data_IF_887451671679
#
_entry.id   IF_887451671679
#
_cell.length_a   1.000
_cell.length_b   1.000
_cell.length_c   1.000
_cell.angle_alpha   90.00
_cell.angle_beta   90.00
_cell.angle_gamma   90.00
#
_symmetry.space_group_name_H-M   'P 1'
#
loop_
_entity.id
_entity.type
_entity.pdbx_description
1 polymer ?
#
# COMPACT_ATOMS: atom_id res chain seq x y z
N UNK A 1 60.11 28.55 30.65
CA UNK A 1 59.34 29.41 30.50
C UNK A 1 57.84 28.70 30.79
N UNK A 2 56.85 28.66 32.03
CA UNK A 2 55.54 29.00 32.13
C UNK A 2 54.85 29.88 31.54
N UNK A 3 53.69 29.67 30.58
CA UNK A 3 52.49 30.32 30.85
C UNK A 3 51.11 29.75 30.02
N UNK A 4 50.26 29.23 31.62
CA UNK A 4 49.05 28.81 31.16
C UNK A 4 47.99 30.13 30.87
N UNK A 5 46.78 30.06 30.15
CA UNK A 5 45.50 29.39 30.52
C UNK A 5 44.93 29.87 28.89
N UNK A 6 43.66 29.00 28.85
CA UNK A 6 42.07 29.34 28.54
C UNK A 6 41.73 28.01 28.35
N UNK A 7 40.66 27.26 29.34
CA UNK A 7 40.11 26.50 28.82
C UNK A 7 38.48 26.89 28.31
N UNK A 8 37.62 26.63 27.87
CA UNK A 8 36.23 26.20 27.36
C UNK A 8 35.67 25.53 26.38
N UNK A 9 35.52 24.44 27.10
CA UNK A 9 34.76 23.05 26.28
C UNK A 9 33.22 23.30 26.62
N UNK A 10 32.58 23.98 25.63
CA UNK A 10 31.31 24.27 25.43
C UNK A 10 30.64 23.02 25.27
N UNK A 11 30.49 22.24 26.28
CA UNK A 11 29.45 20.87 26.25
C UNK A 11 28.22 21.15 25.33
N UNK A 12 27.99 20.11 24.36
CA UNK A 12 26.23 19.79 23.89
C UNK A 12 25.61 19.19 24.97
N UNK A 13 24.29 20.15 25.14
CA UNK A 13 23.26 19.73 26.01
C UNK A 13 22.54 18.82 25.60
N UNK A 14 22.65 17.52 26.00
CA UNK A 14 21.70 16.38 25.39
C UNK A 14 20.38 16.71 26.62
N UNK A 15 19.22 17.34 26.04
CA UNK A 15 18.02 17.82 26.80
C UNK A 15 17.47 15.39 26.64
N UNK A 16 18.08 15.10 28.51
CA UNK A 16 17.33 14.11 28.70
C UNK A 16 15.76 14.71 29.26
N UNK A 17 15.06 13.83 28.36
CA UNK A 17 13.94 14.12 29.35
C UNK A 17 13.59 13.05 30.60
N UNK A 18 13.62 13.42 31.55
CA UNK A 18 13.68 12.24 32.65
C UNK A 18 11.76 12.28 32.73
N UNK A 19 11.26 11.51 32.33
CA UNK A 19 9.83 10.85 32.99
C UNK A 19 10.20 11.11 34.42
N UNK A 20 9.44 12.08 35.66
CA UNK A 20 9.03 11.81 36.54
C UNK A 20 8.18 11.13 36.61
N UNK A 21 8.33 10.03 37.68
CA UNK A 21 7.58 9.12 38.63
C UNK A 21 7.31 9.92 39.90
N UNK A 22 6.30 10.64 39.87
CA UNK A 22 5.09 11.12 41.08
C UNK A 22 5.69 9.79 42.37
N UNK A 23 6.13 9.81 43.12
CA UNK A 23 6.00 9.58 44.45
C UNK A 23 4.79 10.32 45.41
N UNK A 24 3.57 10.20 45.34
CA UNK A 24 2.78 11.00 46.16
C UNK A 24 2.95 9.91 47.87
N UNK A 25 3.48 10.73 48.52
CA UNK A 25 3.32 10.16 49.75
C UNK A 25 3.18 11.82 51.07
N UNK A 26 2.11 12.27 51.00
CA UNK A 26 1.49 12.76 52.33
C UNK A 26 0.09 12.92 52.08
N UNK A 27 -0.90 12.36 53.03
CA UNK A 27 -1.76 12.90 53.32
C UNK A 27 -3.13 13.50 52.35
N UNK A 28 -4.06 12.53 51.79
CA UNK A 28 -5.68 12.95 51.57
C UNK A 28 -6.32 11.58 51.73
N UNK A 29 -7.29 11.60 52.50
CA UNK A 29 -7.81 10.87 53.32
C UNK A 29 -8.42 9.66 52.20
N UNK A 30 -8.70 8.30 52.77
CA UNK A 30 -8.83 6.86 52.12
C UNK A 30 -10.02 7.27 51.17
N UNK A 31 -10.47 7.66 49.84
CA UNK A 31 -11.22 7.29 48.88
C UNK A 31 -11.30 5.86 48.61
N UNK A 32 -12.42 4.95 48.80
CA UNK A 32 -12.13 3.55 48.18
C UNK A 32 -12.04 3.81 47.05
N UNK A 33 -10.63 2.96 46.95
CA UNK A 33 -10.15 2.61 45.26
C UNK A 33 -11.41 1.55 44.77
N UNK A 34 -11.96 2.55 43.69
CA UNK A 34 -12.81 1.66 43.21
C UNK A 34 -11.91 0.77 41.97
N UNK A 35 -11.92 -0.22 42.06
CA UNK A 35 -11.16 -1.39 41.27
C UNK A 35 -11.96 -0.97 39.53
N UNK A 36 -10.74 0.29 38.94
CA UNK A 36 -11.22 0.51 37.21
C UNK A 36 -11.22 -0.78 36.94
N UNK A 37 -12.14 -1.58 36.26
CA UNK A 37 -12.37 -2.72 35.63
C UNK A 37 -11.31 -2.73 34.82
N UNK A 38 -10.36 -3.63 34.58
CA UNK A 38 -9.97 -4.19 33.29
C UNK A 38 -10.51 -3.48 31.81
N UNK A 39 -9.98 -2.30 31.47
CA UNK A 39 -10.69 -1.77 30.32
C UNK A 39 -10.03 -3.32 29.22
N UNK A 40 -10.86 -3.15 28.09
CA UNK A 40 -10.73 -4.52 27.31
C UNK A 40 -9.83 -3.79 26.76
N UNK A 41 -8.66 -4.23 26.38
CA UNK A 41 -7.18 -4.30 25.44
C UNK A 41 -7.83 -4.16 24.17
N UNK A 42 -7.94 -2.99 23.82
CA UNK A 42 -8.44 -2.30 22.41
C UNK A 42 -7.72 -3.44 20.91
N UNK A 43 -8.07 -4.00 20.58
CA UNK A 43 -7.20 -5.05 19.71
C UNK A 43 -6.70 -4.13 18.64
N UNK A 44 -5.46 -4.78 18.52
CA UNK A 44 -4.82 -3.88 17.48
C UNK A 44 -5.96 -3.55 16.10
N UNK A 45 -5.12 -2.50 15.48
CA UNK A 45 -6.74 -1.96 14.39
C UNK A 45 -6.01 -3.21 13.57
N UNK A 46 -6.79 -3.90 12.81
CA UNK A 46 -6.88 -4.66 11.58
C UNK A 46 -5.87 -4.10 10.64
N UNK A 47 -5.16 -5.18 10.02
CA UNK A 47 -4.27 -4.67 8.90
C UNK A 47 -4.86 -4.08 8.35
N UNK A 48 -4.68 -3.22 7.31
CA UNK A 48 -5.45 -2.70 6.40
C UNK A 48 -5.53 -3.58 5.03
N UNK A 49 -7.00 -4.03 4.48
CA UNK A 49 -7.31 -5.07 3.63
C UNK A 49 -6.64 -4.68 2.38
N UNK A 50 -5.76 -5.29 1.61
CA UNK A 50 -5.26 -5.24 0.21
C UNK A 50 -7.00 -5.57 -0.86
N UNK A 51 -7.24 -4.67 -1.96
CA UNK A 51 -8.42 -4.75 -2.58
C UNK A 51 -8.23 -3.92 -3.99
N UNK A 52 -8.86 -4.24 -4.87
CA UNK A 52 -9.20 -3.27 -6.01
C UNK A 52 -10.19 -2.03 -5.57
N UNK A 53 -9.82 -1.36 -6.33
CA UNK A 53 -9.73 0.26 -6.30
C UNK A 53 -9.99 0.70 -7.51
N UNK A 54 -11.39 1.50 -8.06
CA UNK A 54 -11.57 1.85 -9.52
C UNK A 54 -11.25 3.56 -9.27
N UNK A 55 -10.87 3.89 -9.99
CA UNK A 55 -10.75 5.30 -10.63
C UNK A 55 -10.80 5.99 -11.32
N UNK A 56 -11.02 7.54 -12.70
CA UNK A 56 -10.63 8.00 -13.73
C UNK A 56 -9.82 8.98 -13.72
N UNK A 57 -9.12 9.11 -14.54
CA UNK A 57 -8.33 10.08 -14.33
C UNK A 57 -8.31 10.93 -16.22
N UNK A 58 -9.58 11.49 -16.60
CA UNK A 58 -10.05 12.33 -17.64
C UNK A 58 -10.50 11.10 -18.03
N UNK A 59 -10.06 10.43 -19.51
CA UNK A 59 -10.36 9.63 -20.44
C UNK A 59 -9.91 7.77 -20.00
N UNK A 60 -9.01 8.18 -19.20
CA UNK A 60 -8.08 6.98 -18.51
C UNK A 60 -8.80 6.01 -17.50
N UNK A 61 -9.12 5.02 -17.18
CA UNK A 61 -9.87 4.33 -16.29
C UNK A 61 -8.52 3.41 -15.85
N UNK A 62 -8.84 3.37 -14.43
CA UNK A 62 -7.59 2.83 -13.43
C UNK A 62 -8.45 2.00 -12.47
N UNK A 63 -7.20 0.71 -12.27
CA UNK A 63 -7.86 -0.51 -11.16
C UNK A 63 -6.48 -0.82 -10.61
N UNK A 64 -6.77 -0.38 -9.26
CA UNK A 64 -5.55 -0.48 -8.40
C UNK A 64 -5.77 -1.43 -7.49
N UNK A 65 -4.86 -2.75 -7.60
CA UNK A 65 -4.88 -3.44 -6.28
C UNK A 65 -4.22 -2.63 -4.92
N UNK A 66 -4.29 -2.63 -3.64
CA UNK A 66 -3.92 -1.68 -2.94
C UNK A 66 -4.77 -1.54 -1.51
N UNK A 67 -4.02 -0.89 -0.71
CA UNK A 67 -4.48 -0.33 0.58
C UNK A 67 -5.75 1.04 0.16
N UNK A 68 -6.92 0.70 0.49
CA UNK A 68 -7.58 2.23 0.22
C UNK A 68 -7.53 3.73 0.96
N UNK A 69 -7.17 4.44 0.15
CA UNK A 69 -7.01 6.01 0.37
C UNK A 69 -5.26 5.63 1.51
N UNK A 70 -4.44 5.10 0.35
CA UNK A 70 -3.09 5.00 1.10
C UNK A 70 -2.14 4.60 -0.53
N UNK A 71 -0.98 5.60 -0.35
CA UNK A 71 0.08 5.14 -1.14
C UNK A 71 1.06 3.28 -1.71
N UNK A 72 -0.29 2.64 -0.59
CA UNK A 72 0.65 1.27 -0.66
C UNK A 72 -0.02 0.71 -2.00
N UNK A 73 0.35 0.53 -3.20
CA UNK A 73 -0.03 -0.04 -4.30
C UNK A 73 0.63 -1.38 -4.58
N UNK A 74 0.43 -2.24 -5.55
CA UNK A 74 1.25 -3.76 -5.86
C UNK A 74 1.01 -3.04 -7.07
N UNK A 75 -0.03 -3.16 -8.04
CA UNK A 75 -0.52 -3.17 -9.48
C UNK A 75 -1.59 -1.98 -9.75
N UNK A 76 -1.36 -1.32 -11.03
CA UNK A 76 -2.51 -0.73 -11.70
C UNK A 76 -2.63 -1.25 -13.13
N UNK A 77 -3.89 -1.27 -13.44
CA UNK A 77 -4.18 -1.68 -14.78
C UNK A 77 -4.80 -0.06 -15.61
N UNK A 78 -4.38 0.45 -16.18
CA UNK A 78 -5.25 1.30 -17.06
C UNK A 78 -5.38 0.98 -18.81
N UNK A 79 -6.75 1.77 -19.04
CA UNK A 79 -6.89 1.85 -20.31
C UNK A 79 -7.75 2.83 -20.37
N UNK A 80 -7.03 3.53 -21.87
CA UNK A 80 -8.23 4.24 -22.32
C UNK A 80 -9.48 3.62 -23.54
N UNK A 81 -10.58 4.33 -23.33
CA UNK A 81 -11.59 3.65 -24.46
C UNK A 81 -11.14 3.75 -26.02
N UNK A 82 -11.32 2.21 -26.39
CA UNK A 82 -10.76 2.23 -27.56
C UNK A 82 -9.71 1.90 -27.88
N UNK A 83 -8.60 1.79 -26.94
CA UNK A 83 -7.21 0.88 -27.24
C UNK A 83 -7.75 -0.19 -27.08
N UNK A 84 -6.56 -0.82 -27.79
CA UNK A 84 -6.64 -2.51 -27.55
C UNK A 84 -5.91 -3.24 -26.82
N UNK A 85 -5.37 -2.32 -25.74
CA UNK A 85 -4.83 -2.81 -24.83
C UNK A 85 -4.68 -2.27 -23.84
N UNK A 86 -4.31 -2.72 -22.20
CA UNK A 86 -4.12 -2.42 -21.06
C UNK A 86 -2.73 -2.25 -20.77
N UNK A 87 -2.56 -1.21 -19.99
CA UNK A 87 -1.17 -0.61 -19.53
C UNK A 87 -1.18 -1.08 -18.47
N UNK A 88 -0.01 -1.75 -17.79
CA UNK A 88 0.27 -2.57 -16.21
C UNK A 88 1.35 -1.75 -15.84
N UNK A 89 1.25 -0.64 -14.50
CA UNK A 89 2.51 -0.63 -13.86
C UNK A 89 2.48 -1.31 -12.23
N UNK A 90 3.88 -1.51 -11.50
CA UNK A 90 3.33 -2.26 -9.99
C UNK A 90 4.96 -2.66 -9.82
N UNK A 91 4.95 -3.09 -8.33
CA UNK A 91 6.10 -3.54 -7.70
C UNK A 91 6.17 -5.51 -8.31
N UNK A 92 5.21 -5.64 -9.25
CA UNK A 92 4.93 -7.15 -9.76
C UNK A 92 4.33 -6.88 -10.77
N UNK A 93 4.64 -8.27 -11.98
CA UNK A 93 4.40 -8.29 -13.06
C UNK A 93 2.94 -8.97 -13.45
N UNK A 94 1.38 -8.42 -14.15
CA UNK A 94 0.58 -9.14 -14.42
C UNK A 94 1.31 -10.64 -15.16
N UNK A 95 0.95 -11.94 -15.23
CA UNK A 95 0.81 -13.42 -15.85
C UNK A 95 0.38 -13.00 -17.02
N UNK A 96 0.63 -12.55 -18.20
CA UNK A 96 0.07 -12.49 -19.39
C UNK A 96 0.71 -13.14 -20.51
N UNK A 97 0.27 -13.36 -21.27
CA UNK A 97 0.43 -14.34 -22.56
C UNK A 97 1.16 -13.37 -23.71
N UNK A 98 -0.12 -12.36 -23.64
CA UNK A 98 0.46 -10.70 -24.53
C UNK A 98 0.83 -9.93 -24.47
N UNK A 99 1.68 -10.53 -22.98
CA UNK A 99 2.83 -8.81 -22.56
C UNK A 99 3.88 -8.71 -23.74
N UNK A 100 3.61 -7.12 -24.03
CA UNK A 100 4.68 -6.32 -24.49
C UNK A 100 5.26 -5.43 -23.48
N UNK A 101 6.32 -4.77 -24.55
CA UNK A 101 6.50 -3.44 -24.32
C UNK A 101 7.32 -3.31 -22.58
N UNK A 102 7.48 -4.53 -21.78
CA UNK A 102 8.27 -4.72 -20.42
C UNK A 102 9.06 -4.17 -20.14
N UNK A 103 9.43 -3.04 -19.58
CA UNK A 103 10.11 -2.78 -18.86
C UNK A 103 10.28 -2.59 -17.07
N UNK A 104 11.81 -2.23 -16.38
CA UNK A 104 12.07 -2.21 -14.79
C UNK A 104 12.95 -1.22 -15.06
N UNK A 105 12.00 -0.54 -14.11
CA UNK A 105 13.36 0.97 -13.55
C UNK A 105 13.24 0.31 -11.98
N UNK A 106 14.71 1.19 -10.86
CA UNK A 106 14.08 1.67 -9.81
C UNK A 106 13.21 3.05 -9.82
N UNK A 107 12.36 2.57 -8.45
CA UNK A 107 11.62 3.83 -8.02
C UNK A 107 12.11 4.89 -7.51
N UNK A 108 12.60 6.23 -7.43
CA UNK A 108 13.48 7.33 -7.00
C UNK A 108 12.85 7.22 -5.70
N UNK A 109 11.19 6.70 -5.54
CA UNK A 109 11.21 7.28 -4.14
C UNK A 109 11.19 6.14 -3.23
N UNK A 110 10.84 5.90 -3.55
CA UNK A 110 10.77 3.74 -2.57
C UNK A 110 11.94 2.97 -2.81
N UNK A 111 12.99 3.22 -3.31
CA UNK A 111 13.92 1.97 -4.00
C UNK A 111 13.62 0.96 -4.44
N UNK A 112 12.65 0.47 -4.19
CA UNK A 112 11.86 -0.51 -5.30
C UNK A 112 12.30 -0.60 -6.61
N UNK A 113 11.97 -2.03 -6.81
CA UNK A 113 11.64 -1.61 -8.63
C UNK A 113 10.33 -1.86 -8.87
N UNK A 114 9.68 -1.44 -10.10
CA UNK A 114 8.72 -1.11 -10.46
C UNK A 114 8.71 -1.65 -12.61
N UNK A 115 7.69 -2.48 -12.48
CA UNK A 115 8.06 -2.76 -13.88
C UNK A 115 6.35 -2.83 -14.43
N UNK A 116 6.81 -2.20 -15.85
CA UNK A 116 5.58 -1.56 -16.74
C UNK A 116 5.41 -2.70 -17.87
N UNK A 117 4.21 -2.77 -18.34
CA UNK A 117 3.93 -3.75 -19.55
C UNK A 117 2.45 -3.16 -20.06
N UNK A 118 2.30 -3.64 -21.67
CA UNK A 118 0.97 -3.71 -22.11
C UNK A 118 0.81 -4.98 -22.51
N UNK A 119 -0.86 -4.79 -21.99
CA UNK A 119 -1.48 -6.75 -22.03
C UNK A 119 -2.32 -6.19 -23.37
N UNK A 120 -2.59 -7.10 -24.06
CA UNK A 120 -3.54 -7.33 -24.74
C UNK A 120 -5.08 -7.34 -24.32
N UNK A 121 -5.79 -6.62 -25.16
CA UNK A 121 -7.49 -6.78 -24.04
C UNK A 121 -7.87 -7.91 -24.37
N UNK A 122 -7.67 -8.77 -24.94
CA UNK A 122 -8.46 -10.34 -25.15
C UNK A 122 -6.99 -11.14 -24.29
N UNK A 123 -6.32 -10.78 -24.07
CA UNK A 123 -5.71 -11.97 -23.02
C UNK A 123 -6.43 -12.07 -21.87
N UNK A 124 -5.58 -14.01 -21.48
CA UNK A 124 -6.52 -14.56 -20.67
C UNK A 124 -6.52 -13.90 -19.48
N UNK A 125 -5.92 -13.73 -18.81
CA UNK A 125 -5.29 -12.39 -17.38
C UNK A 125 -5.96 -11.50 -16.73
N UNK A 126 -6.61 -10.72 -18.23
CA UNK A 126 -7.66 -10.33 -17.92
C UNK A 126 -9.17 -10.66 -18.19
N UNK A 127 -9.66 -11.53 -18.97
CA UNK A 127 -10.48 -12.19 -18.88
C UNK A 127 -10.49 -12.97 -17.81
N UNK A 128 -9.39 -13.38 -17.05
CA UNK A 128 -9.55 -14.29 -15.15
C UNK A 128 -10.04 -13.45 -14.02
N UNK A 129 -9.02 -11.92 -14.42
CA UNK A 129 -9.46 -11.02 -13.26
C UNK A 129 -11.07 -10.73 -13.50
N UNK A 130 -11.94 -10.60 -14.56
CA UNK A 130 -12.90 -9.96 -15.03
C UNK A 130 -13.96 -10.93 -14.39
N UNK A 131 -13.42 -11.99 -14.92
CA UNK A 131 -14.56 -13.45 -14.00
C UNK A 131 -14.68 -13.75 -12.79
N UNK A 132 -13.32 -13.68 -12.19
CA UNK A 132 -13.16 -13.83 -10.72
C UNK A 132 -12.76 -12.97 -10.10
N UNK A 133 -12.31 -11.94 -10.52
CA UNK A 133 -11.37 -10.74 -8.93
C UNK A 133 -10.54 -10.84 -8.97
N UNK A 134 -9.70 -11.85 -9.65
CA UNK A 134 -8.42 -12.34 -9.24
C UNK A 134 -7.43 -12.39 -10.50
N UNK A 135 -6.43 -12.28 -10.63
CA UNK A 135 -5.00 -11.78 -11.79
C UNK A 135 -4.15 -12.69 -10.77
N UNK A 136 -3.54 -13.43 -11.63
CA UNK A 136 -1.92 -14.16 -11.47
C UNK A 136 -0.77 -13.30 -11.66
N UNK A 137 -0.08 -12.93 -11.14
CA UNK A 137 1.19 -11.85 -10.76
C UNK A 137 2.33 -12.34 -10.62
N UNK A 138 3.46 -12.11 -11.17
CA UNK A 138 4.89 -12.43 -10.89
C UNK A 138 5.77 -11.68 -10.01
N UNK A 139 6.02 -12.07 -8.90
CA UNK A 139 6.82 -11.66 -8.00
C UNK A 139 8.57 -11.82 -8.00
N UNK A 140 9.24 -11.32 -6.82
CA UNK A 140 10.56 -11.96 -6.65
C UNK A 140 10.32 -13.23 -5.98
N UNK A 141 8.97 -13.84 -4.99
CA UNK A 141 8.69 -14.96 -4.54
C UNK A 141 8.06 -15.88 -5.41
N UNK A 142 7.92 -15.47 -6.81
CA UNK A 142 7.33 -16.31 -7.89
C UNK A 142 5.84 -15.93 -7.97
N UNK A 143 4.43 -16.76 -8.92
CA UNK A 143 3.61 -16.85 -8.95
C UNK A 143 2.78 -16.60 -7.54
N UNK A 144 1.91 -15.49 -7.78
CA UNK A 144 0.66 -15.75 -6.71
C UNK A 144 -0.44 -14.57 -7.49
N UNK A 145 -1.65 -15.34 -6.74
CA UNK A 145 -2.72 -14.68 -7.63
C UNK A 145 -3.59 -12.99 -6.20
N UNK A 146 -3.27 -12.15 -6.92
CA UNK A 146 -4.00 -10.83 -6.14
C UNK A 146 -5.38 -11.05 -6.07
N UNK A 147 -5.86 -10.21 -5.75
CA UNK A 147 -7.40 -10.17 -5.71
C UNK A 147 -8.29 -10.09 -4.06
N UNK A 148 -9.37 -10.22 -3.92
CA UNK A 148 -10.32 -10.46 -3.19
C UNK A 148 -11.29 -11.47 -3.35
N UNK A 149 -11.31 -12.54 -2.25
CA UNK A 149 -12.39 -13.65 -2.23
C UNK A 149 -13.93 -12.45 -1.91
N UNK A 150 -13.52 -12.03 -2.11
CA UNK A 150 -15.03 -10.95 -1.69
C UNK A 150 -15.66 -10.86 -2.79
N UNK A 151 -17.29 -11.56 -2.34
CA UNK A 151 -18.31 -11.71 -3.82
C UNK A 151 -18.68 -10.04 -4.69
N UNK A 152 -17.91 -8.76 -3.61
CA UNK A 152 -18.06 -7.31 -4.21
C UNK A 152 -17.62 -7.40 -5.57
N UNK A 153 -17.36 -7.60 -6.29
CA UNK A 153 -16.20 -7.38 -7.56
C UNK A 153 -16.56 -5.99 -8.55
N UNK A 154 -17.43 -5.21 -7.78
CA UNK A 154 -17.62 -3.48 -8.53
C UNK A 154 -16.80 -2.98 -9.00
N UNK A 155 -15.69 -2.92 -8.61
CA UNK A 155 -14.25 -2.14 -8.69
C UNK A 155 -14.15 -2.96 -10.37
N UNK A 156 -13.84 -4.00 -10.61
CA UNK A 156 -13.31 -4.76 -11.38
C UNK A 156 -14.27 -4.45 -12.60
N UNK A 157 -15.73 -4.70 -12.41
CA UNK A 157 -16.65 -4.95 -13.15
C UNK A 157 -16.67 -3.61 -13.54
N UNK A 158 -16.31 -2.16 -12.90
CA UNK A 158 -16.58 -0.28 -13.77
C UNK A 158 -15.47 -0.76 -13.97
N UNK A 159 -13.99 -1.25 -14.00
CA UNK A 159 -12.84 -1.17 -14.77
C UNK A 159 -13.07 -1.40 -16.33
N UNK A 160 -14.04 -2.60 -16.26
CA UNK A 160 -13.70 -3.33 -17.50
C UNK A 160 -14.91 -3.10 -18.26
N UNK A 161 -16.00 -1.95 -17.34
CA UNK A 161 -17.72 -1.85 -18.61
C UNK A 161 -16.65 -0.06 -19.20
N UNK A 162 -15.59 0.49 -18.67
CA UNK A 162 -14.71 1.56 -18.90
C UNK A 162 -13.69 1.25 -19.70
N UNK A 163 -13.43 0.54 -20.42
CA UNK A 163 -12.75 0.18 -21.26
C UNK A 163 -13.06 -0.54 -21.78
N UNK A 164 -14.41 -1.11 -22.47
CA UNK A 164 -15.07 -1.32 -23.26
C UNK A 164 -14.83 -3.14 -23.62
N UNK A 165 -16.08 -4.02 -23.44
CA UNK A 165 -15.95 -5.29 -23.56
C UNK A 165 -14.92 -5.74 -24.48
N UNK A 166 -14.07 -7.18 -24.63
CA UNK A 166 -12.88 -7.22 -25.92
C UNK A 166 -14.08 -7.86 -26.65
N UNK A 167 -13.79 -7.46 -28.24
CA UNK A 167 -14.67 -8.23 -29.24
C UNK A 167 -15.10 -9.42 -28.82
N UNK A 168 -16.13 -10.39 -29.05
CA UNK A 168 -16.19 -11.65 -29.26
C UNK A 168 -15.64 -12.37 -30.42
#
# INVERSE_FOLDING_TARGET
MFKILIPAVAALGLVAHAAQSYTAEDGVAAAPIMLVAEAPVEAAPATPAMDWHFHTEGDTAKLAYGVANSDQLVLILMCTPGEDKVSTLGSVRAEADTATGQTSYQDPMTGGVLHESEIARNDAALADLAATGKMTVVSDQGKVAIGSDATDQEAVKTFFASCGTAPA
#
